data_IF_447756378356
#
_entry.id   IF_447756378356
#
_cell.length_a   1.000
_cell.length_b   1.000
_cell.length_c   1.000
_cell.angle_alpha   90.00
_cell.angle_beta   90.00
_cell.angle_gamma   90.00
#
_symmetry.space_group_name_H-M   'P 1'
#
loop_
_entity.id
_entity.type
_entity.pdbx_description
1 polymer ?
#
# COMPACT_ATOMS: atom_id res chain seq x y z
N UNK A 1 6.39 23.81 -14.94
CA UNK A 1 5.76 24.53 -13.64
C UNK A 1 4.78 23.49 -13.49
N UNK A 2 3.61 22.76 -14.20
CA UNK A 2 2.65 22.32 -14.01
C UNK A 2 3.13 20.76 -13.54
N UNK A 3 4.05 19.80 -14.35
CA UNK A 3 4.59 18.75 -13.62
C UNK A 3 4.69 18.30 -12.58
N UNK A 4 5.12 19.33 -11.31
CA UNK A 4 5.92 19.36 -10.21
C UNK A 4 4.66 19.67 -9.32
N UNK A 5 3.13 20.07 -9.76
CA UNK A 5 2.17 19.98 -8.86
C UNK A 5 1.72 18.74 -9.06
N UNK A 6 1.49 18.10 -10.11
CA UNK A 6 0.95 16.90 -10.39
C UNK A 6 1.74 15.91 -9.40
N UNK A 7 3.18 15.86 -9.30
CA UNK A 7 3.76 15.05 -8.69
C UNK A 7 3.90 15.35 -6.56
N UNK A 8 3.59 16.55 -6.50
CA UNK A 8 3.24 16.90 -5.20
C UNK A 8 2.52 16.26 -4.33
N UNK A 9 1.15 15.84 -5.68
CA UNK A 9 -0.49 15.85 -5.53
C UNK A 9 -0.78 14.52 -5.50
N UNK A 10 -0.06 13.84 -6.29
CA UNK A 10 -0.18 12.01 -6.39
C UNK A 10 0.51 11.86 -5.67
N UNK A 11 2.17 12.38 -4.73
CA UNK A 11 2.61 12.29 -3.51
C UNK A 11 1.92 12.65 -2.14
N UNK A 12 1.21 13.43 -2.18
CA UNK A 12 0.46 13.22 -0.73
C UNK A 12 -0.54 12.56 -0.75
N UNK A 13 -1.65 12.33 -1.69
CA UNK A 13 -2.14 11.74 -1.83
C UNK A 13 -1.89 9.73 -1.49
N UNK A 14 -0.77 9.61 -2.07
CA UNK A 14 -0.22 8.06 -2.05
C UNK A 14 0.53 8.10 -0.40
N UNK A 15 0.70 9.19 -0.21
CA UNK A 15 1.28 9.56 1.07
C UNK A 15 -0.01 9.32 2.13
N UNK A 16 -1.28 9.57 1.91
CA UNK A 16 -2.55 9.34 2.58
C UNK A 16 -2.87 8.20 3.01
N UNK A 17 -2.94 7.53 1.31
CA UNK A 17 -3.53 5.94 1.45
C UNK A 17 -2.81 5.24 2.07
N UNK A 18 -1.28 5.47 1.61
CA UNK A 18 -0.32 4.40 2.26
C UNK A 18 0.12 4.72 3.78
N UNK A 19 -0.24 5.39 4.60
CA UNK A 19 -0.86 6.06 5.83
C UNK A 19 -2.16 5.01 6.56
N UNK A 20 -2.65 4.94 5.50
CA UNK A 20 -4.20 4.37 6.34
C UNK A 20 -3.77 2.54 6.21
N UNK A 21 -2.43 2.40 5.56
CA UNK A 21 -2.32 0.75 5.66
C UNK A 21 -2.50 0.08 4.08
N UNK A 22 -2.93 0.70 3.23
CA UNK A 22 -3.20 0.22 1.67
C UNK A 22 -2.00 0.50 0.92
N UNK A 23 -0.88 0.80 1.55
CA UNK A 23 0.81 0.69 0.75
C UNK A 23 -0.03 1.79 -0.38
N UNK A 24 1.83 3.07 0.16
CA UNK A 24 1.29 3.99 -1.02
C UNK A 24 1.54 3.80 -2.57
N UNK A 25 2.26 2.72 -2.72
CA UNK A 25 2.27 2.41 -4.18
C UNK A 25 1.51 1.43 -5.21
N UNK A 26 0.70 1.35 -4.30
CA UNK A 26 -0.73 0.77 -4.94
C UNK A 26 -1.36 1.30 -5.74
N UNK A 27 -1.59 2.76 -5.37
CA UNK A 27 -2.25 4.07 -6.30
C UNK A 27 -1.40 4.87 -6.50
N UNK A 28 -0.27 4.76 -6.17
CA UNK A 28 1.06 5.81 -7.13
C UNK A 28 1.86 5.45 -8.19
N UNK A 29 1.74 3.75 -8.14
CA UNK A 29 1.96 3.29 -9.93
C UNK A 29 1.12 3.15 -10.45
N UNK A 30 -0.26 2.92 -10.52
CA UNK A 30 -1.31 3.59 -11.49
C UNK A 30 -1.62 4.93 -11.88
N UNK A 31 -1.38 5.56 -10.94
CA UNK A 31 -1.61 7.45 -11.29
C UNK A 31 -0.23 7.74 -11.94
N UNK A 32 0.87 7.50 -12.21
CA UNK A 32 2.14 7.90 -12.54
C UNK A 32 2.06 7.33 -13.60
N UNK A 33 1.82 6.17 -13.82
CA UNK A 33 1.47 4.89 -15.23
C UNK A 33 0.72 6.09 -16.50
N UNK A 34 -0.53 6.17 -15.65
CA UNK A 34 -1.24 6.91 -16.55
C UNK A 34 -0.70 8.65 -17.46
N UNK A 35 0.16 9.00 -16.42
CA UNK A 35 1.11 10.19 -16.44
C UNK A 35 2.52 10.13 -17.15
N UNK A 36 3.02 9.30 -16.83
CA UNK A 36 4.44 9.03 -17.30
C UNK A 36 4.55 7.59 -17.82
N UNK A 37 5.40 7.31 -19.22
CA UNK A 37 5.43 6.45 -20.14
C UNK A 37 6.73 6.44 -20.60
N UNK A 38 7.86 6.22 -20.20
CA UNK A 38 8.92 5.27 -20.41
C UNK A 38 9.81 4.82 -19.40
N UNK A 39 9.62 4.71 -18.29
CA UNK A 39 10.74 4.52 -17.28
C UNK A 39 9.82 3.25 -16.25
N UNK A 40 9.63 2.52 -16.14
CA UNK A 40 8.78 1.82 -15.47
C UNK A 40 9.87 1.17 -14.02
N UNK A 41 11.06 1.59 -14.33
CA UNK A 41 11.92 1.05 -13.15
C UNK A 41 12.21 2.43 -12.37
N UNK A 42 12.56 3.64 -13.01
CA UNK A 42 12.40 4.61 -12.20
C UNK A 42 10.78 5.00 -11.42
N UNK A 43 9.87 4.43 -11.80
CA UNK A 43 8.76 4.42 -11.08
C UNK A 43 8.32 3.34 -10.13
N UNK A 44 9.25 2.33 -9.96
CA UNK A 44 9.19 1.39 -8.88
C UNK A 44 10.09 1.69 -8.13
N UNK A 45 11.21 2.74 -8.09
CA UNK A 45 12.16 3.03 -7.13
C UNK A 45 11.75 4.18 -6.33
N UNK A 46 10.88 4.85 -7.44
CA UNK A 46 10.57 5.92 -6.61
C UNK A 46 9.55 5.54 -5.66
N UNK A 47 8.46 4.91 -5.69
CA UNK A 47 7.67 4.12 -4.99
C UNK A 47 8.00 3.60 -3.50
N UNK A 48 9.11 3.04 -3.98
CA UNK A 48 10.47 2.00 -2.84
C UNK A 48 10.78 3.11 -1.47
N UNK A 49 11.30 4.35 -2.41
CA UNK A 49 12.30 5.42 -1.82
C UNK A 49 10.63 6.16 -0.95
N UNK A 50 9.45 6.25 -1.61
CA UNK A 50 8.41 6.66 -0.78
C UNK A 50 7.60 6.12 0.49
N UNK A 51 8.71 4.84 0.69
CA UNK A 51 7.79 4.07 1.73
C UNK A 51 9.02 4.82 3.49
N UNK A 52 9.97 5.33 2.57
CA UNK A 52 10.80 5.32 3.71
C UNK A 52 10.28 6.80 4.93
N UNK A 53 9.69 7.81 4.33
CA UNK A 53 9.09 8.57 4.81
C UNK A 53 7.74 8.59 5.67
N UNK A 54 7.09 7.70 4.98
CA UNK A 54 5.91 7.21 5.08
C UNK A 54 6.41 6.12 6.57
N UNK A 55 7.15 5.23 6.13
CA UNK A 55 7.06 4.39 7.82
C UNK A 55 7.34 5.18 8.72
N UNK A 56 8.27 5.99 8.87
CA UNK A 56 8.74 6.98 9.76
C UNK A 56 7.39 7.14 10.47
N UNK A 57 6.37 8.31 9.67
CA UNK A 57 5.28 8.38 10.44
C UNK A 57 4.22 7.56 10.61
N UNK A 58 4.09 7.10 10.02
CA UNK A 58 3.30 5.56 10.08
C UNK A 58 3.52 4.70 11.68
N UNK A 59 4.47 4.37 11.52
CA UNK A 59 5.45 3.82 12.83
C UNK A 59 5.08 4.68 13.99
N UNK A 60 5.57 6.15 13.88
CA UNK A 60 5.79 7.23 14.92
C UNK A 60 3.79 7.23 15.60
N UNK A 61 3.24 7.46 14.45
CA UNK A 61 1.92 7.37 14.76
C UNK A 61 1.29 6.37 15.79
N UNK A 62 1.24 5.04 15.01
CA UNK A 62 0.85 4.21 15.89
C UNK A 62 1.66 3.51 17.05
N UNK A 63 2.97 3.79 17.07
CA UNK A 63 3.49 3.76 18.20
C UNK A 63 3.30 4.75 19.65
N UNK A 64 3.07 5.98 18.91
CA UNK A 64 2.49 7.35 20.14
C UNK A 64 0.62 6.68 20.42
N UNK A 65 -0.10 6.26 20.04
CA UNK A 65 -1.69 5.15 20.15
C UNK A 65 -1.41 4.37 20.98
N UNK A 66 -0.25 3.45 21.10
CA UNK A 66 -0.15 2.36 21.96
C UNK A 66 -0.43 1.35 21.36
N UNK A 67 -1.01 1.32 19.97
CA UNK A 67 -1.62 0.38 19.06
C UNK A 67 -0.14 -1.02 18.34
N UNK A 68 0.80 -0.64 18.96
CA UNK A 68 1.80 -1.57 18.31
C UNK A 68 1.99 -2.71 19.61
N UNK A 69 1.13 -4.19 18.84
CA UNK A 69 0.89 -5.62 19.35
C UNK A 69 2.47 -5.43 19.37
N UNK A 70 3.09 -5.87 20.67
CA UNK A 70 4.83 -6.34 20.50
C UNK A 70 5.23 -7.96 20.27
N UNK A 71 3.75 -8.50 20.97
CA UNK A 71 3.53 -10.70 20.60
C UNK A 71 3.54 -10.67 19.09
N UNK A 72 5.13 -10.84 18.83
CA UNK A 72 5.03 -11.77 17.56
C UNK A 72 5.86 -10.92 16.68
N UNK A 73 5.98 -9.83 16.96
CA UNK A 73 6.68 -8.78 16.15
C UNK A 73 8.23 -9.38 15.28
N UNK A 74 8.55 -9.63 16.15
CA UNK A 74 9.55 -10.84 15.32
C UNK A 74 9.60 -12.04 14.67
N UNK A 75 8.71 -12.27 14.64
CA UNK A 75 8.07 -13.73 13.44
C UNK A 75 7.36 -12.67 12.04
N UNK A 76 6.79 -11.44 12.63
CA UNK A 76 6.24 -11.08 11.38
C UNK A 76 7.24 -9.73 10.69
N UNK A 77 8.55 -9.63 11.41
CA UNK A 77 9.76 -8.93 10.55
C UNK A 77 10.39 -10.13 9.86
N UNK A 78 10.61 -11.21 10.34
CA UNK A 78 11.17 -12.25 9.94
C UNK A 78 10.79 -12.51 8.53
N UNK A 79 9.43 -12.95 8.17
CA UNK A 79 8.23 -13.27 7.76
C UNK A 79 8.36 -12.08 6.64
N UNK A 80 8.72 -10.99 6.17
CA UNK A 80 8.19 -9.76 5.99
C UNK A 80 9.76 -9.36 4.64
N UNK A 81 10.85 -9.34 5.74
CA UNK A 81 12.14 -9.27 5.52
C UNK A 81 12.40 -10.55 4.40
N UNK A 82 11.69 -11.55 4.64
CA UNK A 82 12.15 -12.90 4.32
C UNK A 82 11.43 -12.74 2.40
N UNK A 83 10.24 -12.64 2.94
CA UNK A 83 9.24 -12.60 1.68
C UNK A 83 9.84 -11.38 0.77
N UNK A 84 10.31 -10.47 1.28
CA UNK A 84 10.90 -8.64 0.65
C UNK A 84 11.88 -9.39 -0.03
N UNK A 85 12.96 -9.75 0.30
CA UNK A 85 13.98 -10.59 0.09
C UNK A 85 14.00 -11.20 -1.19
N UNK A 86 13.14 -12.46 -1.17
CA UNK A 86 12.89 -13.41 -2.30
C UNK A 86 12.09 -12.76 -3.38
N UNK A 87 11.35 -11.99 -3.05
CA UNK A 87 10.30 -11.03 -3.78
C UNK A 87 11.29 -10.12 -4.64
N UNK A 88 11.87 -9.81 -4.12
CA UNK A 88 13.30 -8.14 -5.27
C UNK A 88 14.13 -9.49 -6.02
N UNK A 89 14.61 -10.53 -5.09
CA UNK A 89 15.61 -11.38 -6.31
C UNK A 89 14.70 -12.49 -7.04
N UNK A 90 13.56 -12.36 -7.12
CA UNK A 90 12.79 -12.91 -7.73
C UNK A 90 12.09 -11.98 -9.03
N UNK A 91 12.10 -10.82 -8.57
CA UNK A 91 11.67 -9.35 -9.53
C UNK A 91 12.81 -8.97 -10.42
N UNK A 92 14.44 -9.33 -10.47
CA UNK A 92 15.96 -9.35 -10.56
C UNK A 92 15.62 -10.22 -11.93
N UNK A 93 14.99 -11.43 -11.81
CA UNK A 93 14.82 -12.55 -13.77
C UNK A 93 13.79 -12.42 -14.52
N UNK A 94 12.79 -11.45 -13.81
CA UNK A 94 11.86 -10.94 -14.77
C UNK A 94 12.21 -9.33 -15.66
N UNK A 95 11.81 -9.93 -16.95
CA UNK A 95 12.10 -8.48 -17.94
C UNK A 95 11.04 -7.41 -17.02
N UNK A 96 11.45 -6.01 -17.00
CA UNK A 96 10.59 -4.67 -16.49
C UNK A 96 8.52 -4.87 -17.46
N UNK A 97 8.90 -5.28 -18.57
CA UNK A 97 7.42 -5.14 -19.19
C UNK A 97 6.79 -6.48 -18.72
N UNK A 98 7.03 -7.65 -18.57
CA UNK A 98 6.12 -8.39 -17.79
C UNK A 98 6.05 -8.34 -16.32
N UNK A 99 6.89 -7.60 -15.10
CA UNK A 99 6.67 -7.26 -14.28
C UNK A 99 5.60 -6.04 -14.17
N UNK A 100 5.40 -4.78 -14.65
CA UNK A 100 4.38 -4.16 -15.27
C UNK A 100 2.75 -5.24 -15.43
N UNK A 101 3.24 -5.67 -16.27
CA UNK A 101 2.04 -6.40 -16.81
C UNK A 101 1.45 -7.28 -15.57
N UNK A 102 2.59 -7.68 -14.59
CA UNK A 102 2.03 -8.57 -14.06
C UNK A 102 1.69 -8.05 -12.48
N UNK A 103 1.74 -6.58 -11.96
CA UNK A 103 1.30 -5.45 -11.28
C UNK A 103 -0.01 -5.03 -11.45
N UNK A 104 -0.18 -4.91 -12.59
CA UNK A 104 -1.36 -4.39 -13.58
C UNK A 104 -2.70 -5.24 -13.14
N UNK A 105 -2.34 -6.78 -13.73
CA UNK A 105 -2.93 -8.36 -13.17
C UNK A 105 -3.22 -8.20 -11.90
N UNK A 106 -2.45 -7.83 -10.50
CA UNK A 106 -2.46 -7.78 -9.47
C UNK A 106 -3.61 -7.15 -9.14
N UNK A 107 -3.45 -5.32 -9.99
CA UNK A 107 -4.41 -4.56 -9.21
C UNK A 107 -5.83 -5.05 -9.06
N UNK A 108 -6.13 -5.54 -10.96
CA UNK A 108 -7.26 -6.03 -11.16
C UNK A 108 -7.38 -6.62 -10.10
N UNK A 109 -7.13 -8.28 -9.89
CA UNK A 109 -7.47 -8.98 -9.00
C UNK A 109 -7.42 -8.71 -7.42
N UNK A 110 -6.91 -7.54 -6.86
CA UNK A 110 -7.33 -6.76 -6.26
C UNK A 110 -8.47 -6.25 -5.90
N UNK A 111 -8.87 -5.31 -6.82
CA UNK A 111 -10.14 -4.67 -7.20
C UNK A 111 -11.46 -5.22 -7.52
N UNK A 112 -11.35 -6.71 -7.71
CA UNK A 112 -12.15 -7.52 -7.09
C UNK A 112 -12.33 -8.46 -6.36
N UNK A 113 -11.08 -8.32 -5.80
CA UNK A 113 -11.18 -8.52 -4.02
C UNK A 113 -11.61 -8.11 -3.07
N UNK A 114 -11.60 -6.98 -2.84
CA UNK A 114 -11.70 -5.65 -2.51
C UNK A 114 -12.96 -5.36 -2.40
N UNK A 115 -13.58 -5.32 -3.70
CA UNK A 115 -14.79 -5.02 -4.20
C UNK A 115 -15.82 -6.29 -3.52
N UNK A 116 -15.25 -7.57 -3.55
CA UNK A 116 -16.31 -8.81 -3.00
C UNK A 116 -16.30 -8.79 -1.33
N UNK A 117 -15.24 -8.51 -1.36
CA UNK A 117 -14.54 -8.46 0.54
C UNK A 117 -15.14 -7.55 1.28
N UNK A 118 -15.61 -6.00 0.42
CA UNK A 118 -15.95 -5.17 1.62
C UNK A 118 -17.43 -5.10 1.51
N UNK A 119 -18.21 -5.83 0.80
CA UNK A 119 -19.34 -6.17 1.24
C UNK A 119 -19.48 -6.83 2.79
N UNK A 120 -18.61 -7.24 3.07
CA UNK A 120 -18.63 -8.36 3.98
C UNK A 120 -18.30 -7.32 5.63
N UNK A 121 -17.36 -6.52 5.36
CA UNK A 121 -16.43 -6.27 6.26
C UNK A 121 -17.52 -4.78 6.67
N UNK A 122 -18.16 -3.97 5.52
CA UNK A 122 -19.24 -2.93 6.06
C UNK A 122 -20.38 -3.58 6.38
N UNK A 123 -21.12 -5.19 6.73
CA UNK A 123 -21.90 -5.68 7.25
C UNK A 123 -21.19 -5.43 8.87
N UNK A 124 -20.44 -5.67 9.39
CA UNK A 124 -19.63 -6.22 10.36
C UNK A 124 -20.02 -4.83 11.35
N UNK A 125 -19.64 -4.00 11.06
CA UNK A 125 -19.01 -2.93 11.42
C UNK A 125 -20.73 -2.06 11.59
N UNK A 126 -21.82 -2.49 11.14
CA UNK A 126 -23.04 -2.08 11.06
C UNK A 126 -23.87 -2.97 12.20
N UNK A 127 -23.52 -3.95 12.26
CA UNK A 127 -23.85 -5.21 13.48
C UNK A 127 -23.10 -4.68 14.89
N UNK A 128 -22.17 -4.30 15.18
CA UNK A 128 -21.07 -3.76 16.10
C UNK A 128 -21.58 -2.06 16.60
N UNK A 129 -22.37 -1.50 15.75
CA UNK A 129 -22.52 -0.77 15.82
C UNK A 129 -24.03 -0.36 16.72
N UNK A 130 -24.73 -1.21 16.34
CA UNK A 130 -26.26 -1.51 16.31
C UNK A 130 -26.21 -1.79 18.32
N UNK A 131 -25.18 -3.10 18.43
CA UNK A 131 -25.36 -3.45 19.77
C UNK A 131 -24.89 -2.84 20.60
N UNK A 132 -23.96 -1.53 20.32
CA UNK A 132 -23.43 -0.57 21.21
C UNK A 132 -24.63 0.48 21.57
N UNK A 133 -25.80 0.45 20.85
CA UNK A 133 -26.59 1.56 21.00
C UNK A 133 -27.97 0.37 21.43
N UNK A 134 -28.08 -0.63 21.63
CA UNK A 134 -29.02 -1.39 22.36
C UNK A 134 -28.67 -1.87 23.95
N UNK A 135 -27.82 -1.20 24.50
CA UNK A 135 -26.90 -1.50 25.76
C UNK A 135 -27.36 -0.11 26.16
N UNK A 136 -27.79 0.71 26.21
CA UNK A 136 -27.85 1.98 26.43
C UNK A 136 -29.60 2.09 27.10
#
# INVERSE_FOLDING_TARGET
>A
MLRFLWFLLSGVLAGVLGGMGMGGGTALIPLASLFFSPNADALRTANLVSFIPMAIVAVTMHAKNGLIEKKGLFKVIFACAGSSFFGAVFSLGIDGEYLKKGFGAFLIALAFFQFFFSQKVYKDENDVGKSLKDDK
#
